data_IF_120520638954
#
_entry.id   IF_120520638954
#
_cell.length_a   1.000
_cell.length_b   1.000
_cell.length_c   1.000
_cell.angle_alpha   90.00
_cell.angle_beta   90.00
_cell.angle_gamma   90.00
#
_symmetry.space_group_name_H-M   'P 1'
#
loop_
_entity.id
_entity.type
_entity.pdbx_description
1 polymer ?
#
# COMPACT_ATOMS: atom_id res chain seq x y z
N UNK A 1 52.82 -4.82 -0.09
CA UNK A 1 53.15 -3.21 0.06
C UNK A 1 51.72 -2.76 -0.16
N UNK A 2 51.51 -2.91 -1.33
CA UNK A 2 49.50 -2.51 -2.01
C UNK A 2 48.18 -2.81 -0.68
N UNK A 3 48.89 -3.72 0.25
CA UNK A 3 47.74 -4.29 0.83
C UNK A 3 47.58 -3.33 1.95
N UNK A 4 48.40 -2.84 2.79
CA UNK A 4 48.83 -1.94 4.09
C UNK A 4 48.47 -0.35 3.54
N UNK A 5 48.45 -0.17 2.01
CA UNK A 5 47.75 1.12 1.93
C UNK A 5 46.18 1.19 1.73
N UNK A 6 45.73 0.15 1.43
CA UNK A 6 44.02 -0.16 1.09
C UNK A 6 43.60 -0.49 2.36
N UNK A 7 44.31 -0.93 3.60
CA UNK A 7 43.57 -0.96 5.04
C UNK A 7 43.76 -0.03 5.54
N UNK A 8 44.45 0.79 5.40
CA UNK A 8 45.02 2.35 5.59
C UNK A 8 44.09 3.49 5.43
N UNK A 9 43.35 3.08 3.85
CA UNK A 9 42.57 4.24 3.46
C UNK A 9 41.15 3.45 3.89
N UNK A 10 40.58 2.11 4.08
CA UNK A 10 39.65 2.40 4.65
C UNK A 10 39.14 2.30 6.36
N UNK A 11 40.48 2.02 7.14
CA UNK A 11 40.16 2.28 8.39
C UNK A 11 40.36 4.25 8.84
N UNK A 12 40.98 5.17 7.79
CA UNK A 12 40.04 6.45 7.61
C UNK A 12 39.10 7.16 7.16
N UNK A 13 38.18 6.22 6.28
CA UNK A 13 37.10 6.47 5.94
C UNK A 13 36.02 6.39 7.06
N UNK A 14 35.86 7.88 6.89
CA UNK A 14 34.67 8.12 8.51
C UNK A 14 33.39 8.02 7.98
N UNK A 15 32.58 6.89 8.21
CA UNK A 15 31.32 6.54 7.47
C UNK A 15 30.23 7.40 8.25
N UNK A 16 29.99 9.04 7.94
CA UNK A 16 28.89 9.50 8.04
C UNK A 16 27.84 8.76 8.13
N UNK A 17 27.69 8.57 9.60
CA UNK A 17 25.74 8.07 10.45
C UNK A 17 25.02 9.28 10.62
N UNK A 18 25.01 9.90 9.44
CA UNK A 18 23.54 11.10 9.71
C UNK A 18 22.46 11.11 8.74
N UNK A 19 22.19 9.72 8.22
CA UNK A 19 20.82 9.62 7.81
C UNK A 19 19.41 9.87 8.74
N UNK A 20 19.35 11.91 8.96
CA UNK A 20 17.83 11.78 9.17
C UNK A 20 17.23 11.83 8.16
N UNK A 21 16.33 10.88 8.75
CA UNK A 21 15.27 11.20 7.63
C UNK A 21 14.08 12.28 8.03
N UNK A 22 14.12 13.16 6.76
CA UNK A 22 13.22 14.34 7.08
C UNK A 22 11.67 13.58 6.89
N UNK A 23 11.13 14.08 8.22
CA UNK A 23 9.47 14.04 7.98
C UNK A 23 8.74 14.49 6.94
N UNK A 24 8.09 14.08 6.33
CA UNK A 24 7.41 14.52 4.88
C UNK A 24 5.87 13.91 5.39
N UNK A 25 4.93 15.53 5.67
CA UNK A 25 4.13 16.13 5.74
C UNK A 25 3.68 15.11 6.95
N UNK A 26 2.97 15.80 8.28
CA UNK A 26 2.11 15.27 9.37
C UNK A 26 0.57 15.48 8.53
N UNK A 27 0.39 14.73 7.42
CA UNK A 27 -1.04 14.88 7.40
C UNK A 27 -1.97 14.28 8.33
N UNK A 28 -3.29 15.16 8.93
CA UNK A 28 -4.09 14.93 9.22
C UNK A 28 -4.67 13.74 8.39
N UNK A 29 -5.00 12.33 9.48
CA UNK A 29 -5.55 11.02 8.55
C UNK A 29 -6.96 11.60 8.87
N UNK A 30 -7.82 11.88 7.60
CA UNK A 30 -9.13 12.08 7.22
C UNK A 30 -9.40 10.67 7.73
N UNK A 31 -10.28 10.12 9.46
CA UNK A 31 -10.77 9.12 9.85
C UNK A 31 -11.98 8.84 8.90
N UNK A 32 -12.06 7.57 8.32
CA UNK A 32 -13.29 7.21 7.54
C UNK A 32 -14.16 7.04 8.97
N UNK A 33 -15.31 7.64 8.59
CA UNK A 33 -16.24 7.96 9.76
C UNK A 33 -17.43 6.67 9.48
N UNK A 34 -17.08 5.54 10.17
CA UNK A 34 -18.01 3.99 9.94
C UNK A 34 -19.14 4.14 10.79
N UNK A 35 -20.05 4.92 10.18
CA UNK A 35 -21.65 5.34 10.64
C UNK A 35 -22.02 4.51 9.64
N UNK A 36 -22.69 3.18 10.18
CA UNK A 36 -23.75 2.61 9.98
C UNK A 36 -24.82 3.29 10.22
N UNK A 37 -26.03 3.92 9.45
CA UNK A 37 -27.13 4.53 9.43
C UNK A 37 -28.37 4.51 8.43
N UNK A 38 -29.29 4.12 8.24
CA UNK A 38 -30.16 3.87 7.61
C UNK A 38 -30.95 5.16 6.66
N UNK A 39 -31.41 4.88 5.79
CA UNK A 39 -32.94 5.20 5.24
C UNK A 39 -32.86 6.53 5.11
N UNK A 40 -33.53 6.43 3.36
CA UNK A 40 -34.67 7.09 2.64
C UNK A 40 -34.38 9.06 2.71
N UNK A 41 -34.47 10.21 1.80
CA UNK A 41 -35.26 10.75 1.08
C UNK A 41 -34.47 11.63 -0.02
N UNK A 42 -34.39 11.96 -1.27
CA UNK A 42 -34.47 12.52 -1.98
C UNK A 42 -34.33 14.03 -2.42
N UNK A 43 -33.12 13.92 -2.69
CA UNK A 43 -32.20 15.39 -3.69
C UNK A 43 -31.59 15.41 -4.56
N UNK A 44 -31.79 15.61 -5.70
CA UNK A 44 -30.35 16.37 -6.58
C UNK A 44 -29.25 15.67 -6.49
N UNK A 45 -28.48 14.81 -7.17
CA UNK A 45 -27.69 15.09 -8.40
C UNK A 45 -26.15 15.47 -7.68
N UNK A 46 -25.53 14.82 -6.93
CA UNK A 46 -23.96 14.20 -7.40
C UNK A 46 -23.92 12.61 -7.69
N UNK A 47 -23.40 12.72 -9.03
CA UNK A 47 -22.92 11.34 -9.71
C UNK A 47 -21.39 11.41 -8.40
N UNK A 48 -22.12 10.16 -7.87
CA UNK A 48 -21.44 9.70 -7.07
C UNK A 48 -20.07 8.59 -7.79
N UNK A 49 -19.31 8.84 -7.15
CA UNK A 49 -18.07 7.99 -7.97
C UNK A 49 -18.75 6.41 -7.66
N UNK A 50 -18.47 5.71 -9.02
CA UNK A 50 -18.84 4.12 -8.94
C UNK A 50 -17.83 3.56 -8.17
N UNK A 51 -18.13 3.09 -6.86
CA UNK A 51 -17.12 2.54 -6.06
C UNK A 51 -17.26 0.96 -7.04
N UNK A 52 -16.50 0.38 -8.29
CA UNK A 52 -16.53 -1.02 -8.50
C UNK A 52 -15.24 -1.68 -7.07
N UNK A 53 -16.04 -2.33 -6.81
CA UNK A 53 -15.66 -3.40 -5.42
C UNK A 53 -14.52 -4.21 -7.10
N UNK A 54 -13.11 -3.98 -6.81
CA UNK A 54 -12.21 -4.54 -7.40
C UNK A 54 -11.97 -5.82 -6.51
N UNK A 55 -12.20 -7.42 -7.12
CA UNK A 55 -11.69 -8.63 -6.59
C UNK A 55 -10.11 -8.22 -6.32
N UNK A 56 -9.67 -8.73 -4.88
CA UNK A 56 -8.09 -8.69 -5.44
C UNK A 56 -8.08 -10.07 -4.99
N UNK A 57 -6.59 -10.70 -5.99
CA UNK A 57 -6.29 -11.79 -6.27
C UNK A 57 -6.07 -13.00 -5.06
N UNK A 58 -5.99 -11.85 -3.76
CA UNK A 58 -6.02 -13.34 -2.43
C UNK A 58 -7.55 -13.42 -2.46
N UNK A 59 -8.35 -12.69 -2.45
CA UNK A 59 -9.61 -12.85 -1.83
C UNK A 59 -10.67 -13.68 -1.90
N UNK A 60 -11.74 -14.30 -1.50
CA UNK A 60 -12.24 -15.63 -2.07
C UNK A 60 -13.11 -14.84 -2.86
N UNK A 61 -12.99 -15.91 -4.21
CA UNK A 61 -13.84 -15.68 -5.60
C UNK A 61 -15.17 -15.51 -5.59
N UNK A 62 -15.89 -14.75 -5.82
CA UNK A 62 -17.11 -14.39 -6.06
C UNK A 62 -18.21 -15.72 -6.80
N UNK A 63 -17.67 -16.22 -7.56
CA UNK A 63 -18.67 -17.77 -7.81
C UNK A 63 -18.74 -18.50 -6.84
N UNK A 64 -18.45 -18.62 -5.48
CA UNK A 64 -18.36 -19.21 -4.34
C UNK A 64 -18.25 -20.61 -4.32
N UNK A 65 -17.10 -20.63 -5.17
CA UNK A 65 -16.28 -22.09 -4.72
C UNK A 65 -15.28 -22.41 -3.38
N UNK A 66 -15.39 -21.27 -2.77
CA UNK A 66 -14.27 -21.03 -1.75
C UNK A 66 -12.75 -20.87 -1.96
N UNK A 67 -12.67 -21.01 -3.19
CA UNK A 67 -11.18 -20.87 -3.42
C UNK A 67 -10.55 -19.38 -3.32
N UNK A 68 -9.62 -18.68 -3.62
CA UNK A 68 -8.98 -17.71 -3.64
C UNK A 68 -8.70 -17.35 -5.05
N UNK A 69 -9.40 -15.81 -5.49
CA UNK A 69 -9.98 -15.19 -6.86
C UNK A 69 -8.63 -16.29 -7.97
N UNK A 70 -7.28 -15.53 -7.33
CA UNK A 70 -6.01 -16.41 -7.99
C UNK A 70 -6.18 -17.68 -8.41
N UNK A 71 -6.11 -18.39 -7.79
CA UNK A 71 -6.65 -20.19 -8.06
C UNK A 71 -7.99 -20.72 -8.70
N UNK A 72 -8.59 -19.47 -8.88
CA UNK A 72 -10.02 -19.91 -9.78
C UNK A 72 -10.06 -18.59 -10.89
N UNK A 73 -11.24 -17.80 -11.00
CA UNK A 73 -10.75 -16.87 -12.29
C UNK A 73 -9.95 -15.84 -12.65
N UNK A 74 -9.25 -15.65 -11.57
CA UNK A 74 -7.92 -15.00 -11.89
C UNK A 74 -6.74 -15.75 -11.93
N UNK A 75 -6.56 -16.57 -12.48
CA UNK A 75 -5.97 -17.72 -12.56
C UNK A 75 -4.84 -17.19 -13.86
N UNK A 76 -5.56 -17.21 -15.24
CA UNK A 76 -4.61 -16.45 -16.20
C UNK A 76 -4.76 -15.18 -16.37
N UNK A 77 -4.75 -14.26 -15.51
CA UNK A 77 -4.43 -13.14 -15.62
C UNK A 77 -2.78 -12.92 -14.96
N UNK A 78 -1.72 -12.97 -15.21
CA UNK A 78 -0.27 -13.16 -14.89
C UNK A 78 0.35 -11.96 -14.77
#
# INVERSE_FOLDING_TARGET
AIEYEVTRLFMKAEIRQNVQREQVSTGEAVQPTTGDAKENSNTSAKKQPVHVNKVGRNDPCPCGSGKKYKNCHGKDEN
#
